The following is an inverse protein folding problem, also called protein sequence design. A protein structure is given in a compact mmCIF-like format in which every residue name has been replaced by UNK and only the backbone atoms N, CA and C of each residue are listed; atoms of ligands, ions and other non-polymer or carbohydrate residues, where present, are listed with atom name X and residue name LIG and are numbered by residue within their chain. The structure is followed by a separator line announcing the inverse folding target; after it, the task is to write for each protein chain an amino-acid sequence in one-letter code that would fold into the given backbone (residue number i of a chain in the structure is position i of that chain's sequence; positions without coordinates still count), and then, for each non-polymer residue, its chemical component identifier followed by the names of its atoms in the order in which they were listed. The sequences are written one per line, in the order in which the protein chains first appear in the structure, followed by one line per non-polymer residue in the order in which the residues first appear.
data_IF_012957933696
#
_entry.id   IF_012957933696
#
_cell.length_a   1.000
_cell.length_b   1.000
_cell.length_c   1.000
_cell.angle_alpha   90.00
_cell.angle_beta   90.00
_cell.angle_gamma   90.00
#
_symmetry.space_group_name_H-M   'P 1'
#
loop_
_entity.id
_entity.type
_entity.pdbx_description
1 polymer ?
#
# COMPACT_ATOMS: atom_id res chain seq x y z
N UNK A 1 29.67 1.95 2.38
CA UNK A 1 28.52 2.08 3.55
C UNK A 1 27.49 1.75 2.83
N UNK A 2 26.64 0.45 3.04
CA UNK A 2 25.13 0.39 2.47
C UNK A 2 24.25 1.38 3.04
N UNK A 3 23.20 2.29 2.08
CA UNK A 3 22.16 3.09 2.58
C UNK A 3 21.49 2.61 3.26
N UNK A 4 20.76 2.87 4.37
CA UNK A 4 19.86 2.08 4.99
C UNK A 4 18.89 3.16 5.40
N UNK A 5 17.51 2.69 5.86
CA UNK A 5 16.31 3.07 5.75
C UNK A 5 15.61 3.18 7.25
N UNK A 6 16.01 3.54 8.27
CA UNK A 6 15.49 3.35 9.66
C UNK A 6 14.36 3.43 10.17
N UNK A 7 13.51 4.50 8.88
CA UNK A 7 11.75 4.73 9.21
C UNK A 7 11.15 3.93 7.97
N UNK A 8 9.69 3.72 7.94
CA UNK A 8 9.09 3.15 6.84
C UNK A 8 8.49 4.36 6.37
N UNK A 9 8.88 5.84 6.72
CA UNK A 9 8.38 7.03 5.74
C UNK A 9 10.30 7.73 5.93
N UNK A 10 10.29 7.92 4.65
CA UNK A 10 11.19 9.33 4.28
C UNK A 10 10.92 10.54 4.12
N UNK A 11 11.70 11.91 3.98
CA UNK A 11 11.26 13.18 3.24
C UNK A 11 11.29 13.17 1.92
N UNK A 12 10.53 14.00 0.82
CA UNK A 12 11.36 14.55 -0.42
C UNK A 12 12.79 15.54 -0.11
N UNK A 13 12.94 15.87 1.22
CA UNK A 13 14.49 16.30 0.95
C UNK A 13 15.85 15.45 1.61
N UNK A 14 14.80 14.25 2.33
CA UNK A 14 15.89 13.02 2.10
C UNK A 14 16.56 12.42 0.82
N UNK A 15 15.34 12.53 0.25
CA UNK A 15 15.17 11.35 -0.95
C UNK A 15 16.38 12.23 -1.98
N UNK A 16 16.17 13.98 -2.19
CA UNK A 16 16.63 14.75 -3.04
C UNK A 16 18.74 14.49 -2.67
N UNK A 17 18.87 14.04 -1.32
CA UNK A 17 20.06 14.26 -0.83
C UNK A 17 20.43 13.03 -1.16
N UNK A 18 20.20 11.59 -1.27
CA UNK A 18 20.48 10.72 -1.63
C UNK A 18 19.86 10.04 -3.15
N UNK A 19 19.52 11.10 -4.19
CA UNK A 19 19.10 10.92 -5.59
C UNK A 19 19.87 9.95 -6.09
N UNK A 20 21.64 10.36 -6.15
CA UNK A 20 22.68 9.96 -6.64
C UNK A 20 23.22 8.85 -6.03
N UNK A 21 22.89 8.04 -4.96
CA UNK A 21 23.33 6.37 -4.03
C UNK A 21 22.85 5.85 -5.05
N UNK A 22 24.37 5.10 -5.44
CA UNK A 22 24.22 3.54 -6.11
C UNK A 22 23.07 2.28 -5.93
N UNK A 23 22.93 2.23 -4.64
CA UNK A 23 22.16 1.34 -3.96
C UNK A 23 20.54 1.87 -3.77
N UNK A 24 20.37 3.62 -4.42
CA UNK A 24 18.95 3.47 -3.95
C UNK A 24 18.47 3.37 -5.61
N UNK A 25 16.96 2.90 -5.33
CA UNK A 25 16.33 2.33 -5.96
C UNK A 25 14.94 3.33 -5.72
N UNK A 26 14.32 4.66 -6.86
CA UNK A 26 13.08 5.02 -6.69
C UNK A 26 12.05 4.24 -7.52
N UNK A 27 11.00 3.84 -6.93
CA UNK A 27 9.96 3.63 -7.73
C UNK A 27 8.54 3.86 -7.73
N UNK A 28 7.78 4.78 -8.97
CA UNK A 28 7.08 4.79 -8.90
C UNK A 28 5.84 3.67 -9.30
N UNK A 29 4.66 3.97 -7.66
CA UNK A 29 3.89 3.20 -7.92
C UNK A 29 2.77 3.38 -7.99
N UNK A 30 2.32 4.77 -9.10
CA UNK A 30 1.52 5.41 -9.67
C UNK A 30 0.42 4.89 -9.94
N UNK A 31 -1.11 4.98 -9.07
CA UNK A 31 -2.45 4.10 -9.72
C UNK A 31 -3.64 5.03 -9.42
N UNK A 32 -4.40 5.28 -10.71
CA UNK A 32 -5.47 6.16 -10.76
C UNK A 32 -6.35 5.34 -9.75
N UNK A 33 -7.05 6.62 -8.80
CA UNK A 33 -8.29 6.34 -8.40
C UNK A 33 -9.30 5.37 -8.96
N UNK A 34 -9.88 4.69 -8.11
CA UNK A 34 -10.99 3.45 -8.51
C UNK A 34 -12.40 4.54 -9.06
N UNK A 35 -12.25 5.97 -8.36
CA UNK A 35 -13.63 6.49 -8.49
C UNK A 35 -13.06 7.69 -9.75
N UNK A 36 -11.58 7.69 -9.66
CA UNK A 36 -11.06 8.76 -10.64
C UNK A 36 -11.86 8.63 -11.92
N UNK A 37 -12.70 9.64 -12.36
CA UNK A 37 -13.23 9.99 -13.89
C UNK A 37 -11.88 9.88 -14.46
N UNK A 38 -12.32 9.65 -15.73
CA UNK A 38 -11.59 9.41 -17.12
C UNK A 38 -11.23 10.94 -17.10
N UNK A 39 -10.05 11.46 -17.20
CA UNK A 39 -8.94 12.38 -17.34
C UNK A 39 -9.33 12.18 -19.16
N UNK A 40 -9.70 13.43 -19.89
CA UNK A 40 -10.10 13.53 -21.17
C UNK A 40 -8.59 14.17 -21.99
N UNK A 41 -7.88 15.11 -21.14
CA UNK A 41 -6.74 15.60 -21.38
C UNK A 41 -5.58 14.69 -21.44
N UNK A 42 -4.28 14.46 -22.31
CA UNK A 42 -3.04 13.81 -22.17
C UNK A 42 -2.38 14.95 -21.36
N UNK A 43 -2.33 14.73 -20.14
CA UNK A 43 -0.88 15.45 -19.51
C UNK A 43 0.17 15.36 -19.96
N UNK A 44 1.40 16.09 -20.07
CA UNK A 44 2.43 15.73 -20.02
C UNK A 44 2.61 14.56 -18.83
N UNK A 45 3.66 13.45 -18.55
CA UNK A 45 3.93 12.90 -17.29
C UNK A 45 5.04 13.01 -17.09
N UNK A 46 5.05 13.34 -16.14
CA UNK A 46 6.67 13.45 -15.78
C UNK A 46 6.86 12.27 -14.10
N UNK A 47 7.98 12.11 -13.71
CA UNK A 47 8.37 11.24 -12.95
C UNK A 47 9.58 11.84 -11.98
N UNK A 48 10.72 11.86 -10.74
CA UNK A 48 11.19 11.66 -10.28
C UNK A 48 11.99 11.60 -11.14
N UNK A 49 13.71 11.54 -10.94
CA UNK A 49 14.14 11.39 -11.96
C UNK A 49 15.29 10.15 -11.23
N UNK A 50 15.56 9.37 -12.62
CA UNK A 50 15.64 7.62 -12.63
C UNK A 50 14.80 7.31 -11.59
N UNK A 51 13.75 7.55 -11.47
CA UNK A 51 12.37 6.59 -10.81
C UNK A 51 11.82 4.94 -11.62
N UNK A 52 12.11 4.21 -11.68
CA UNK A 52 11.12 3.12 -12.21
C UNK A 52 9.90 2.88 -12.26
N UNK A 53 8.88 2.89 -12.92
CA UNK A 53 7.74 2.41 -12.79
C UNK A 53 7.61 0.96 -12.29
N UNK A 54 6.81 0.60 -11.59
CA UNK A 54 6.28 -0.45 -10.05
C UNK A 54 4.72 -0.75 -10.77
N UNK A 55 4.46 -1.69 -11.65
CA UNK A 55 3.28 -1.76 -12.31
C UNK A 55 2.50 -3.17 -11.22
N UNK A 56 2.03 -2.37 -10.31
CA UNK A 56 1.36 -3.00 -9.19
C UNK A 56 0.03 -4.15 -9.79
N UNK A 57 -0.40 -4.06 -11.38
CA UNK A 57 -1.42 -4.06 -11.31
C UNK A 57 -1.31 -5.63 -12.21
N UNK A 58 -0.40 -4.96 -13.06
CA UNK A 58 -0.18 -6.20 -14.41
C UNK A 58 1.04 -6.84 -14.22
N UNK A 59 2.33 -6.21 -13.34
CA UNK A 59 3.39 -6.90 -13.20
C UNK A 59 3.58 -7.97 -11.99
N UNK A 60 3.23 -6.98 -10.63
CA UNK A 60 3.39 -7.24 -9.29
C UNK A 60 2.06 -7.69 -8.63
N UNK A 61 1.05 -8.08 -9.57
CA UNK A 61 0.07 -8.84 -8.70
C UNK A 61 -0.68 -10.11 -10.36
N UNK A 62 -1.42 -11.37 -9.84
CA UNK A 62 -1.37 -12.42 -9.82
C UNK A 62 -2.99 -12.23 -10.92
N UNK A 63 -2.44 -11.83 -12.27
CA UNK A 63 -3.47 -11.28 -13.34
C UNK A 63 -4.30 -12.82 -13.23
N UNK A 64 -4.19 -13.66 -13.06
CA UNK A 64 -4.96 -14.76 -13.21
C UNK A 64 -5.96 -14.89 -11.92
N UNK A 65 -5.72 -14.66 -10.99
CA UNK A 65 -6.54 -14.43 -9.56
C UNK A 65 -7.92 -14.10 -10.23
N UNK A 66 -8.90 -14.31 -9.47
CA UNK A 66 -10.24 -14.01 -9.41
C UNK A 66 -10.54 -12.73 -9.08
N UNK A 67 -9.69 -12.37 -8.25
CA UNK A 67 -9.89 -10.88 -7.76
C UNK A 67 -8.46 -9.69 -8.24
N UNK A 68 -8.55 -8.71 -8.00
CA UNK A 68 -7.73 -7.76 -8.36
C UNK A 68 -7.04 -7.16 -7.58
N UNK A 69 -5.54 -7.74 -7.92
CA UNK A 69 -4.53 -6.87 -7.03
C UNK A 69 -3.82 -7.70 -5.98
N UNK A 70 -4.36 -9.49 -6.05
CA UNK A 70 -3.99 -10.66 -5.63
C UNK A 70 -2.45 -10.26 -5.51
N UNK A 71 -1.81 -11.09 -4.70
CA UNK A 71 -0.27 -11.38 -4.17
C UNK A 71 0.08 -11.88 -4.95
N UNK A 72 1.30 -12.12 -5.65
CA UNK A 72 1.99 -13.15 -6.40
C UNK A 72 2.51 -14.10 -4.88
N UNK A 73 3.21 -15.11 -5.41
CA UNK A 73 3.65 -16.23 -4.93
C UNK A 73 5.33 -15.53 -4.70
N UNK A 74 5.69 -16.09 -3.66
CA UNK A 74 7.91 -15.12 -3.36
C UNK A 74 8.20 -15.09 -4.42
N UNK A 75 8.34 -16.10 -5.43
CA UNK A 75 9.05 -16.75 -6.42
C UNK A 75 8.99 -15.70 -7.63
N UNK A 76 7.75 -15.78 -7.66
CA UNK A 76 6.98 -14.99 -8.86
C UNK A 76 7.51 -13.39 -8.41
N UNK A 77 7.27 -12.58 -7.20
CA UNK A 77 7.59 -11.45 -6.73
C UNK A 77 9.10 -10.96 -6.75
N UNK A 78 10.10 -12.24 -6.50
CA UNK A 78 11.41 -12.74 -6.81
C UNK A 78 12.20 -12.13 -7.79
N UNK A 79 11.60 -13.27 -9.15
CA UNK A 79 12.03 -13.09 -9.97
C UNK A 79 11.57 -11.70 -10.93
N UNK A 80 10.49 -11.36 -10.87
CA UNK A 80 10.15 -9.74 -11.51
C UNK A 80 10.78 -8.66 -10.65
N UNK A 81 10.95 -8.74 -9.20
CA UNK A 81 11.92 -7.25 -8.65
C UNK A 81 13.10 -7.63 -8.89
N UNK A 82 14.07 -8.89 -9.21
CA UNK A 82 15.37 -8.81 -9.68
C UNK A 82 15.36 -8.42 -11.20
N UNK A 83 14.42 -8.77 -12.08
CA UNK A 83 14.06 -7.87 -13.55
C UNK A 83 14.22 -6.16 -13.26
N UNK A 84 13.58 -5.52 -12.30
CA UNK A 84 13.88 -4.27 -11.78
C UNK A 84 15.56 -4.19 -11.79
N UNK A 85 16.19 -4.65 -11.39
CA UNK A 85 17.71 -4.51 -10.75
C UNK A 85 17.74 -4.90 -9.59
N UNK A 86 16.45 -4.74 -8.78
CA UNK A 86 16.78 -5.11 -7.36
C UNK A 86 17.65 -6.16 -6.69
N UNK A 87 18.24 -5.52 -5.54
CA UNK A 87 19.44 -6.40 -5.50
C UNK A 87 18.87 -6.48 -3.73
N UNK A 88 19.36 -7.69 -2.62
CA UNK A 88 19.45 -7.98 -1.46
C UNK A 88 20.21 -6.37 -0.81
N UNK A 89 20.45 -5.56 -1.32
CA UNK A 89 21.37 -4.81 -0.43
C UNK A 89 20.74 -3.39 -1.25
N UNK A 90 20.04 -3.42 -2.08
CA UNK A 90 19.37 -1.84 -2.27
C UNK A 90 18.39 -1.17 -1.42
N UNK A 91 18.41 0.28 -1.63
CA UNK A 91 17.79 0.87 -0.49
C UNK A 91 16.38 1.33 -1.65
N UNK A 92 15.44 1.06 -1.40
CA UNK A 92 14.14 1.08 -1.53
C UNK A 92 13.12 2.45 -1.24
N UNK A 93 13.34 3.94 -2.21
CA UNK A 93 12.15 4.46 -1.86
C UNK A 93 10.89 4.68 -2.96
N UNK A 94 9.39 4.18 -2.16
CA UNK A 94 8.34 4.29 -3.32
C UNK A 94 7.55 5.50 -2.98
N UNK A 95 7.23 6.33 -4.34
CA UNK A 95 6.44 6.89 -3.95
C UNK A 95 4.84 7.04 -5.55
N UNK A 96 3.74 8.05 -4.63
CA UNK A 96 2.90 7.70 -6.22
C UNK A 96 2.53 9.51 -6.17
N UNK A 97 1.84 9.33 -7.47
CA UNK A 97 1.19 11.32 -8.05
C UNK A 97 0.03 11.70 -6.91
N UNK A 98 -0.29 10.91 -6.28
CA UNK A 98 -1.81 11.30 -5.33
C UNK A 98 -0.98 11.75 -3.61
N UNK A 99 0.38 11.86 -3.41
CA UNK A 99 0.87 11.73 -2.15
C UNK A 99 1.45 10.74 -1.38
N UNK A 100 0.33 10.10 -0.90
CA UNK A 100 0.23 8.64 -0.31
C UNK A 100 -0.79 7.84 -0.49
N UNK A 101 -1.06 6.93 -1.60
CA UNK A 101 -2.17 6.35 -2.14
C UNK A 101 -1.89 4.79 -1.91
N UNK A 102 -1.26 4.61 -3.13
CA UNK A 102 -0.98 2.77 -4.20
C UNK A 102 0.55 2.70 -3.41
N UNK A 103 1.88 3.73 -2.95
CA UNK A 103 2.99 3.52 -2.84
C UNK A 103 3.26 2.79 -1.71
N UNK A 104 2.04 3.01 -0.32
CA UNK A 104 1.87 1.79 0.61
C UNK A 104 1.97 0.07 0.54
N UNK A 105 1.18 0.38 -0.63
CA UNK A 105 1.24 -1.17 -1.26
C UNK A 105 1.94 -1.38 -1.33
N UNK A 106 3.11 -0.62 -2.23
CA UNK A 106 4.71 -1.77 -2.83
C UNK A 106 5.27 -1.95 -1.43
N UNK A 107 5.19 -0.18 -0.82
CA UNK A 107 6.06 -0.91 0.71
C UNK A 107 5.54 -2.27 1.29
N UNK A 108 3.94 -2.44 1.58
CA UNK A 108 3.59 -3.65 2.31
C UNK A 108 4.22 -5.08 1.70
N UNK A 109 4.19 -5.43 -0.26
CA UNK A 109 4.71 -6.06 -0.81
C UNK A 109 6.07 -6.66 -0.64
N UNK A 110 6.95 -5.19 -0.32
CA UNK A 110 8.34 -5.82 -0.15
C UNK A 110 8.35 -6.61 1.65
N UNK A 111 7.60 -5.71 2.35
CA UNK A 111 7.64 -6.16 3.90
C UNK A 111 6.94 -7.65 4.22
N UNK A 112 6.08 -7.51 2.89
CA UNK A 112 5.49 -9.46 2.82
C UNK A 112 6.69 -10.48 2.14
N UNK A 113 7.26 -9.68 1.36
CA UNK A 113 8.95 -10.64 0.85
C UNK A 113 9.93 -10.84 2.06
N UNK A 114 9.84 -9.88 3.06
CA UNK A 114 10.79 -9.91 3.73
C UNK A 114 11.97 -9.10 3.87
N UNK A 115 11.62 -7.89 2.94
CA UNK A 115 12.68 -6.97 2.63
C UNK A 115 12.41 -5.29 3.59
N UNK A 116 12.90 -5.02 4.15
CA UNK A 116 13.35 -4.18 5.22
C UNK A 116 13.66 -3.06 4.63
N UNK A 117 14.62 -2.73 3.57
CA UNK A 117 15.25 -1.59 3.51
C UNK A 117 14.57 -0.79 2.70
N UNK A 118 13.38 -0.41 2.65
CA UNK A 118 12.52 0.35 1.92
C UNK A 118 11.73 1.15 2.67
N UNK A 119 11.36 2.56 2.40
CA UNK A 119 10.08 4.00 2.97
C UNK A 119 9.46 4.23 1.59
N UNK A 120 8.17 4.54 1.88
CA UNK A 120 6.87 5.67 1.05
C UNK A 120 8.30 6.70 1.54
N UNK A 121 7.71 7.61 -0.17
CA UNK A 121 8.08 8.77 0.62
C UNK A 121 6.90 10.07 0.87
N UNK A 122 7.21 10.62 1.88
CA UNK A 122 6.11 11.31 2.95
C UNK A 122 5.51 12.57 1.78
N UNK A 123 4.20 12.64 0.87
CA UNK A 123 3.95 13.35 -0.06
C UNK A 123 3.94 13.09 -1.13
N UNK A 124 4.65 12.29 -1.43
CA UNK A 124 5.16 11.31 -2.83
C UNK A 124 5.48 12.40 -3.64
N UNK A 125 5.21 12.43 -5.22
CA UNK A 125 5.60 13.42 -6.35
C UNK A 125 4.54 14.90 -6.60
N UNK A 126 3.50 15.09 -5.56
CA UNK A 126 3.16 16.19 -5.85
C UNK A 126 3.52 17.31 -4.74
N UNK A 127 4.31 16.76 -3.32
CA UNK A 127 5.35 17.33 -2.31
C UNK A 127 6.93 17.63 -2.97
N UNK A 128 7.27 16.58 -4.10
CA UNK A 128 8.42 16.49 -4.56
C UNK A 128 8.54 17.82 -5.73
N UNK A 129 7.44 17.81 -6.61
CA UNK A 129 7.19 18.97 -7.51
C UNK A 129 7.18 20.27 -6.51
N UNK A 130 6.30 20.65 -5.16
CA UNK A 130 6.32 21.26 -4.73
C UNK A 130 8.02 22.38 -3.75
N UNK A 131 8.54 21.68 -4.10
CA UNK A 131 9.90 21.25 -3.53
C UNK A 131 11.13 22.17 -4.80
N UNK A 132 10.51 21.75 -6.18
CA UNK A 132 11.27 22.14 -7.39
C UNK A 132 12.13 21.34 -7.58
N UNK A 133 12.37 19.90 -7.26
CA UNK A 133 13.54 19.19 -7.19
C UNK A 133 12.89 18.46 -8.58
N UNK A 134 14.30 18.26 -9.21
CA UNK A 134 14.56 17.20 -10.87
C UNK A 134 13.57 16.38 -11.07
N UNK A 135 12.92 16.13 -12.12
CA UNK A 135 11.91 15.43 -13.06
C UNK A 135 12.32 15.04 -13.95
N UNK A 136 12.01 14.40 -14.77
CA UNK A 136 12.05 13.89 -15.53
C UNK A 136 11.15 12.77 -16.74
N UNK A 137 11.07 13.02 -18.25
CA UNK A 137 9.96 12.16 -18.99
C UNK A 137 10.11 10.51 -18.73
N UNK A 138 9.04 9.50 -18.51
CA UNK A 138 9.20 8.64 -18.44
C UNK A 138 9.56 7.77 -19.34
N UNK A 139 10.67 6.97 -18.82
CA UNK A 139 12.19 6.60 -19.69
C UNK A 139 12.32 4.70 -19.85
N UNK A 140 12.08 4.34 -20.60
CA UNK A 140 12.22 2.63 -20.53
C UNK A 140 13.59 2.42 -20.10
N UNK A 141 14.15 1.83 -19.12
CA UNK A 141 14.71 1.26 -18.52
C UNK A 141 15.34 -0.23 -18.76
N UNK A 142 16.46 -0.50 -18.83
CA UNK A 142 16.93 -1.81 -19.18
C UNK A 142 17.92 -2.00 -18.26
N UNK A 143 17.61 -2.79 -17.16
CA UNK A 143 18.05 -3.59 -16.28
C UNK A 143 18.95 -4.62 -16.28
N UNK A 144 20.39 -4.61 -15.74
CA UNK A 144 20.81 -5.82 -15.63
C UNK A 144 20.13 -6.57 -14.49
N UNK A 145 19.74 -7.57 -14.69
CA UNK A 145 18.90 -8.63 -13.46
C UNK A 145 19.60 -8.76 -11.89
N UNK A 146 18.84 -8.48 -10.93
CA UNK A 146 19.24 -7.80 -9.61
C UNK A 146 19.46 -9.60 -9.17
N UNK A 147 19.58 -9.53 -7.44
CA UNK A 147 19.88 -10.70 -6.94
C UNK A 147 18.86 -10.82 -5.38
N UNK A 148 18.09 -10.22 -5.77
CA UNK A 148 17.03 -9.48 -4.69
C UNK A 148 16.52 -11.25 -4.32
N UNK A 149 16.15 -12.07 -3.05
CA UNK A 149 15.81 -13.09 -2.54
C UNK A 149 14.70 -12.57 -1.32
N UNK A 150 13.60 -13.64 -2.01
CA UNK A 150 11.90 -13.01 -1.01
C UNK A 150 12.26 -14.11 0.31
N UNK A 151 12.06 -13.47 1.23
CA UNK A 151 11.53 -13.97 2.71
C UNK A 151 10.25 -14.44 3.31
N UNK A 152 9.14 -14.70 2.89
CA UNK A 152 8.05 -15.04 2.52
C UNK A 152 7.20 -14.94 3.90
N UNK A 153 6.70 -13.33 4.48
CA UNK A 153 6.37 -13.64 5.66
C UNK A 153 4.74 -13.88 5.79
N UNK A 154 3.66 -14.91 6.13
CA UNK A 154 2.85 -15.02 6.35
C UNK A 154 1.80 -14.44 7.12
N UNK A 155 2.35 -14.18 8.07
CA UNK A 155 2.11 -13.28 8.65
C UNK A 155 1.60 -11.95 8.84
N UNK A 156 2.03 -11.40 7.92
CA UNK A 156 1.36 -10.23 6.95
C UNK A 156 0.29 -9.68 5.59
N UNK A 157 -0.33 -11.51 5.63
CA UNK A 157 -1.02 -11.22 4.75
C UNK A 157 -2.36 -12.40 5.18
N UNK A 158 -3.84 -11.69 5.13
CA UNK A 158 -4.70 -12.61 5.70
C UNK A 158 -5.78 -12.61 4.55
N UNK A 159 -6.26 -13.84 3.91
CA UNK A 159 -7.27 -14.24 3.11
C UNK A 159 -8.67 -14.26 3.57
N UNK A 160 -9.63 -14.81 3.08
CA UNK A 160 -10.91 -15.01 3.44
C UNK A 160 -11.01 -16.00 4.96
N UNK A 161 -10.55 -16.90 4.89
CA UNK A 161 -11.02 -17.90 6.02
C UNK A 161 -10.17 -17.45 7.50
N UNK A 162 -9.00 -16.81 7.10
CA UNK A 162 -8.04 -16.25 8.01
C UNK A 162 -9.37 -15.25 8.79
N UNK A 163 -10.30 -14.03 8.08
CA UNK A 163 -10.88 -12.92 8.63
C UNK A 163 -12.12 -13.73 8.92
N UNK A 164 -12.53 -14.41 8.06
CA UNK A 164 -13.96 -14.82 8.80
C UNK A 164 -13.96 -15.54 9.92
N UNK A 165 -12.56 -16.37 9.98
CA UNK A 165 -12.41 -16.79 11.66
C UNK A 165 -12.00 -15.02 12.70
N UNK A 166 -11.45 -14.45 11.94
CA UNK A 166 -11.05 -12.96 13.10
C UNK A 166 -12.42 -11.95 13.37
N UNK A 167 -13.84 -12.44 12.96
CA UNK A 167 -14.91 -11.84 12.88
C UNK A 167 -15.02 -11.97 14.34
N UNK A 168 -15.05 -13.12 15.34
CA UNK A 168 -15.00 -13.33 16.50
C UNK A 168 -13.88 -13.40 17.28
N UNK A 169 -13.32 -13.20 17.22
CA UNK A 169 -11.52 -13.07 17.89
C UNK A 169 -11.46 -12.16 18.89
N UNK A 170 -11.37 -11.70 19.77
CA UNK A 170 -11.26 -10.91 20.80
C UNK A 170 -9.87 -10.39 20.67
N UNK A 171 -8.96 -10.77 20.55
CA UNK A 171 -7.56 -10.78 20.31
C UNK A 171 -6.82 -9.94 19.02
N UNK A 172 -8.22 -10.00 17.62
CA UNK A 172 -7.89 -8.55 16.69
C UNK A 172 -9.23 -8.05 16.50
N UNK A 173 -8.53 -7.13 15.62
CA UNK A 173 -9.67 -5.81 14.77
C UNK A 173 -9.52 -5.63 13.13
N UNK A 174 -10.54 -5.88 12.67
CA UNK A 174 -10.83 -5.78 11.34
C UNK A 174 -10.66 -4.52 11.45
N UNK A 175 -10.17 -3.08 10.64
CA UNK A 175 -10.18 -2.01 10.43
C UNK A 175 -10.46 -2.01 8.83
N UNK A 176 -11.41 -0.75 8.19
CA UNK A 176 -11.59 -1.07 6.61
C UNK A 176 -11.19 0.61 6.48
N UNK A 177 -10.64 0.71 5.35
CA UNK A 177 -10.11 1.87 4.83
C UNK A 177 -11.09 2.52 3.47
N UNK A 178 -12.06 1.92 3.74
CA UNK A 178 -13.34 2.46 2.65
C UNK A 178 -13.38 3.91 3.36
N UNK A 179 -14.35 4.85 2.42
CA UNK A 179 -14.92 6.00 2.89
C UNK A 179 -16.24 5.20 3.55
N UNK A 180 -16.60 6.07 4.52
CA UNK A 180 -17.76 5.50 5.73
C UNK A 180 -19.07 5.42 4.95
N UNK A 181 -19.23 5.87 4.08
CA UNK A 181 -20.52 5.81 3.12
C UNK A 181 -20.32 4.39 2.47
N UNK A 182 -19.67 3.51 2.02
CA UNK A 182 -19.26 2.75 1.09
C UNK A 182 -19.17 1.61 2.65
N UNK A 183 -18.50 1.62 3.50
CA UNK A 183 -18.91 0.80 4.83
C UNK A 183 -20.04 0.74 5.37
N UNK A 184 -20.66 1.64 5.27
CA UNK A 184 -22.24 1.37 5.75
C UNK A 184 -23.34 1.56 4.80
N UNK A 185 -22.74 1.25 3.47
CA UNK A 185 -24.04 1.13 2.63
C UNK A 185 -24.66 2.06 1.86
N UNK A 186 -24.28 3.46 2.13
CA UNK A 186 -25.25 4.57 2.20
C UNK A 186 -24.53 5.02 0.84
N UNK A 187 -22.99 4.99 0.50
CA UNK A 187 -22.94 4.65 -0.92
C UNK A 187 -22.51 3.49 -2.06
N UNK A 188 -22.85 3.61 -3.12
CA UNK A 188 -22.78 2.66 -4.16
C UNK A 188 -20.79 2.10 -3.77
N UNK A 189 -21.05 0.41 -4.11
CA UNK A 189 -19.75 0.43 -4.46
C UNK A 189 -19.22 0.43 -5.91
N UNK A 190 -17.68 0.69 -6.41
CA UNK A 190 -17.95 1.13 -7.74
C UNK A 190 -17.74 -0.38 -7.97
N UNK A 191 -18.06 -1.24 -8.50
CA UNK A 191 -17.98 -2.37 -9.15
C UNK A 191 -19.29 -3.13 -8.76
N UNK A 192 -20.29 -3.09 -9.73
CA UNK A 192 -21.84 -3.41 -9.70
C UNK A 192 -21.82 -4.79 -9.08
N UNK A 193 -21.14 -5.85 -8.80
CA UNK A 193 -21.43 -7.40 -8.88
C UNK A 193 -20.87 -7.34 -6.88
N UNK A 194 -20.36 -6.09 -6.29
CA UNK A 194 -20.27 -5.69 -5.19
C UNK A 194 -21.24 -5.40 -4.19
N UNK A 195 -21.37 -5.98 -3.11
CA UNK A 195 -22.18 -6.05 -2.37
C UNK A 195 -22.37 -4.80 -1.31
N UNK A 196 -22.97 -3.83 -0.96
CA UNK A 196 -22.82 -2.58 -0.32
C UNK A 196 -22.52 -3.56 1.32
N UNK A 197 -21.92 -2.20 2.47
CA UNK A 197 -21.89 -2.92 3.74
C UNK A 197 -20.56 -3.57 3.84
N UNK A 198 -20.17 -3.62 5.37
CA UNK A 198 -18.54 -4.17 5.67
C UNK A 198 -18.89 -5.57 6.51
N UNK A 199 -17.38 -5.79 6.79
CA UNK A 199 -17.16 -7.26 7.57
C UNK A 199 -17.55 -7.36 9.32
N UNK A 200 -18.21 -8.18 9.66
CA UNK A 200 -19.05 -7.77 10.62
C UNK A 200 -17.76 -7.83 11.92
N UNK A 201 -18.25 -6.89 13.10
CA UNK A 201 -17.52 -6.72 14.03
C UNK A 201 -15.85 -5.98 13.59
N UNK A 202 -16.11 -5.08 12.46
CA UNK A 202 -15.38 -4.30 11.83
C UNK A 202 -15.43 -2.84 12.48
N UNK A 203 -14.69 -1.96 11.88
CA UNK A 203 -14.15 -0.85 12.40
C UNK A 203 -14.44 0.01 10.97
N UNK A 204 -14.54 1.19 10.74
CA UNK A 204 -14.51 2.11 9.98
C UNK A 204 -13.70 2.99 10.04
N UNK A 205 -12.18 2.88 9.75
CA UNK A 205 -11.06 4.06 9.51
C UNK A 205 -10.89 4.51 8.21
N UNK A 206 -11.57 5.18 7.30
CA UNK A 206 -11.09 6.02 5.91
C UNK A 206 -10.04 6.25 6.09
N UNK A 207 -8.85 5.80 5.12
CA UNK A 207 -6.97 5.78 4.32
C UNK A 207 -7.45 7.75 4.60
N UNK A 208 -8.26 7.95 4.26
CA UNK A 208 -7.89 9.64 4.47
C UNK A 208 -7.94 10.10 5.63
N UNK A 209 -8.48 9.61 6.77
CA UNK A 209 -7.89 9.95 8.02
C UNK A 209 -7.03 9.91 8.78
N UNK A 210 -5.96 8.80 8.16
CA UNK A 210 -5.12 9.34 8.67
C UNK A 210 -3.61 10.15 7.51
N UNK A 211 -4.42 10.81 6.78
CA UNK A 211 -3.86 11.86 6.38
C UNK A 211 -3.98 13.14 6.05
N UNK A 212 -3.11 14.05 6.01
CA UNK A 212 -3.27 15.61 5.90
C UNK A 212 -2.32 15.75 4.73
N UNK A 213 -3.06 16.63 3.45
CA UNK A 213 -2.58 17.00 1.97
C UNK A 213 -1.51 16.27 1.94
N UNK A 214 -2.08 15.16 1.53
CA UNK A 214 -0.79 14.27 0.89
C UNK A 214 -0.24 13.37 1.76
N UNK A 215 -0.12 13.73 2.99
CA UNK A 215 0.97 13.00 3.54
C UNK A 215 0.39 12.30 4.94
N UNK A 216 1.30 11.31 5.63
CA UNK A 216 0.82 10.77 6.50
C UNK A 216 0.47 12.01 7.82
N UNK A 217 -0.09 12.08 8.73
CA UNK A 217 -0.70 12.57 9.89
C UNK A 217 0.70 12.10 11.00
N UNK A 218 1.46 13.21 11.88
CA UNK A 218 2.15 13.03 12.73
C UNK A 218 2.05 11.68 13.62
N UNK A 219 3.41 11.13 13.36
CA UNK A 219 3.18 9.89 14.48
C UNK A 219 2.04 9.97 15.91
N UNK A 220 2.08 10.92 16.33
CA UNK A 220 1.45 11.61 17.92
C UNK A 220 -0.33 11.25 17.34
N UNK A 221 -0.40 12.25 16.29
CA UNK A 221 -2.05 11.84 15.86
C UNK A 221 -2.01 10.43 15.17
N UNK A 222 -0.95 10.01 14.65
CA UNK A 222 -1.20 8.39 14.63
C UNK A 222 -1.77 7.41 15.55
N UNK A 223 -0.72 7.96 16.60
CA UNK A 223 -1.13 6.87 18.33
C UNK A 223 -2.56 7.45 18.57
N UNK A 224 -2.83 8.82 18.64
CA UNK A 224 -4.13 8.96 19.05
C UNK A 224 -5.02 8.10 18.02
N UNK A 225 -5.22 8.07 16.38
CA UNK A 225 -6.40 7.59 15.76
C UNK A 225 -6.29 6.22 16.40
N UNK A 226 -4.92 5.53 16.19
CA UNK A 226 -5.06 4.20 16.39
C UNK A 226 -5.51 3.77 17.93
N UNK A 227 -5.15 4.38 18.83
CA UNK A 227 -5.58 3.95 20.32
C UNK A 227 -7.31 4.40 20.25
N UNK A 228 -7.81 5.30 19.93
CA UNK A 228 -9.29 5.68 19.59
C UNK A 228 -10.02 4.34 19.26
N UNK A 229 -10.16 4.10 17.94
CA UNK A 229 -10.81 2.45 17.42
C UNK A 229 -9.98 1.54 18.14
N UNK A 230 -8.69 1.30 18.95
CA UNK A 230 -8.36 0.18 19.34
C UNK A 230 -7.90 0.26 20.59
N UNK A 231 -8.51 0.12 21.85
CA UNK A 231 -8.50 0.59 22.77
C UNK A 231 -7.90 -0.29 23.64
N UNK A 232 -7.76 -1.61 23.43
CA UNK A 232 -7.47 -2.69 23.84
C UNK A 232 -6.32 -3.57 23.33
N UNK A 233 -5.73 -2.30 22.26
CA UNK A 233 -4.16 -3.32 21.77
C UNK A 233 -4.37 -4.41 20.77
N UNK A 234 -4.97 -4.81 20.41
CA UNK A 234 -5.49 -5.99 19.27
C UNK A 234 -4.38 -5.98 18.37
N UNK A 235 -4.46 -6.50 17.96
CA UNK A 235 -3.65 -7.21 16.18
C UNK A 235 -4.29 -6.82 15.19
N UNK A 236 -4.40 -5.49 14.04
CA UNK A 236 -5.17 -5.28 13.54
C UNK A 236 -5.04 -6.31 12.18
N UNK A 237 -6.37 -6.36 11.16
CA UNK A 237 -6.65 -6.82 10.01
C UNK A 237 -6.83 -5.94 9.25
N UNK A 238 -6.20 -5.15 8.07
CA UNK A 238 -6.59 -4.12 7.30
C UNK A 238 -7.34 -4.15 6.41
N UNK A 239 -8.51 -3.62 5.89
CA UNK A 239 -9.51 -4.55 4.76
C UNK A 239 -9.47 -3.29 3.89
N UNK A 240 -10.28 -2.57 2.79
CA UNK A 240 -10.56 -1.93 2.27
C UNK A 240 -11.20 -2.39 0.71
N UNK A 241 -10.99 -1.97 -0.51
CA UNK A 241 -12.06 -2.65 -1.99
C UNK A 241 -10.94 -3.39 -2.42
N UNK A 242 -9.68 -3.35 -2.47
CA UNK A 242 -9.00 -4.42 -3.05
C UNK A 242 -7.23 -4.55 -2.73
N UNK A 243 -7.07 -4.17 -1.54
CA UNK A 243 -5.98 -4.56 -0.77
C UNK A 243 -5.10 -2.99 -0.82
N UNK A 244 -5.22 -1.99 -1.72
CA UNK A 244 -3.89 -1.16 -2.05
C UNK A 244 -4.66 -0.29 -0.47
N UNK A 245 -5.60 0.71 -0.33
CA UNK A 245 -6.04 2.01 0.47
C UNK A 245 -5.68 0.90 2.00
N UNK A 246 -5.95 0.06 2.26
CA UNK A 246 -5.59 -1.04 3.16
C UNK A 246 -3.94 -0.84 3.73
N UNK A 247 -3.34 -1.07 2.96
CA UNK A 247 -1.94 -0.70 3.30
C UNK A 247 -0.90 0.82 3.42
N UNK A 248 -2.30 1.40 3.48
CA UNK A 248 -2.19 2.80 4.00
C UNK A 248 -2.14 3.10 5.28
N UNK A 249 -2.78 2.57 5.71
CA UNK A 249 -3.73 2.29 7.53
C UNK A 249 -2.75 1.10 8.13
N UNK A 250 -1.98 -0.13 7.02
CA UNK A 250 -0.79 -0.73 7.84
C UNK A 250 0.54 0.25 7.52
N UNK A 251 0.67 0.82 6.88
CA UNK A 251 2.03 1.73 7.49
C UNK A 251 1.54 3.35 8.48
N UNK A 252 0.14 3.58 8.43
CA UNK A 252 -0.26 4.20 9.31
C UNK A 252 0.12 3.83 10.45
N UNK A 253 -0.36 2.49 11.26
CA UNK A 253 -0.08 1.84 12.19
C UNK A 253 1.82 1.42 12.75
N UNK A 254 2.24 1.41 11.53
CA UNK A 254 3.59 0.71 11.54
C UNK A 254 3.85 2.28 12.41
N UNK A 255 4.07 3.36 12.06
CA UNK A 255 4.69 4.68 12.59
C UNK A 255 4.09 4.62 13.81
N UNK A 256 2.88 4.16 13.91
CA UNK A 256 1.78 4.57 15.54
C UNK A 256 2.36 3.34 16.05
N UNK A 257 3.62 2.59 15.96
CA UNK A 257 3.95 1.56 16.72
C UNK A 257 3.54 0.05 17.09
N UNK A 258 2.06 0.19 16.30
CA UNK A 258 1.50 -1.45 16.04
C UNK A 258 1.91 -2.09 15.04
N UNK A 259 3.11 -3.36 15.44
CA UNK A 259 3.87 -4.09 14.56
C UNK A 259 3.50 -5.06 14.58
N UNK A 260 2.54 -5.55 14.89
CA UNK A 260 1.13 -6.66 14.66
C UNK A 260 0.25 -6.51 13.75
N UNK A 261 0.45 -6.59 12.83
CA UNK A 261 -0.98 -6.41 11.47
C UNK A 261 -0.54 -6.77 9.98
N UNK A 262 -1.89 -6.94 9.62
CA UNK A 262 -1.81 -7.44 8.26
C UNK A 262 -2.48 -7.27 7.15
N UNK A 263 -2.61 -7.29 6.56
CA UNK A 263 -3.60 -6.46 5.63
C UNK A 263 -4.48 -8.18 4.52
N UNK A 264 -5.75 -8.14 4.68
CA UNK A 264 -6.46 -8.67 3.85
C UNK A 264 -6.52 -8.40 2.42
N UNK A 265 -5.93 -9.50 1.61
CA UNK A 265 -5.16 -9.74 0.46
C UNK A 265 -6.75 -8.77 -0.85
N UNK A 266 -7.83 -9.93 -0.98
CA UNK A 266 -9.13 -9.64 -1.35
C UNK A 266 -9.63 -8.83 -1.02
N UNK A 267 -9.65 -8.21 0.28
CA UNK A 267 -10.58 -7.02 0.96
C UNK A 267 -11.91 -7.26 0.53
N UNK A 268 -12.68 -6.35 0.22
CA UNK A 268 -14.11 -6.06 0.10
C UNK A 268 -15.18 -6.19 -1.07
N UNK A 269 -13.48 -6.68 -2.46
CA UNK A 269 -14.52 -6.74 -3.27
C UNK A 269 -14.00 -8.36 -3.21
N UNK A 270 -13.35 -9.02 -2.71
CA UNK A 270 -13.32 -10.56 -2.42
C UNK A 270 -14.73 -10.72 -1.47
N UNK A 271 -14.69 -10.36 -0.24
CA UNK A 271 -15.96 -10.19 0.75
C UNK A 271 -17.33 -10.20 0.20
N UNK A 272 -17.57 -9.20 -0.52
CA UNK A 272 -18.86 -8.38 -0.61
C UNK A 272 -19.40 -9.01 -1.99
N UNK A 273 -18.72 -9.84 -2.91
CA UNK A 273 -18.87 -11.00 -4.07
C UNK A 273 -18.86 -11.80 -3.83
N UNK A 274 -18.61 -12.60 -2.99
CA UNK A 274 -18.59 -14.36 -2.27
C UNK A 274 -20.10 -14.42 -1.62
N UNK A 275 -20.63 -15.23 -2.19
CA UNK A 275 -21.67 -16.09 -1.77
C UNK A 275 -21.67 -16.42 0.19
N UNK A 276 -23.03 -16.37 0.71
CA UNK A 276 -22.93 -16.90 2.05
C UNK A 276 -21.70 -16.05 3.09
N UNK A 277 -21.20 -15.02 3.09
CA UNK A 277 -20.03 -14.37 3.77
C UNK A 277 -20.32 -13.58 4.23
N UNK A 278 -20.41 -13.50 5.82
CA UNK A 278 -21.73 -12.37 6.61
C UNK A 278 -21.45 -11.33 6.14
N UNK A 279 -22.12 -9.91 6.19
CA UNK A 279 -22.24 -8.80 5.75
C UNK A 279 -23.36 -8.29 6.62
N UNK A 280 -22.82 -6.83 7.37
CA UNK A 280 -23.38 -6.44 8.07
C UNK A 280 -23.20 -4.31 7.44
N UNK A 281 -24.14 -3.77 7.83
CA UNK A 281 -24.82 -2.47 7.20
C UNK A 281 -24.96 -1.09 7.89
#
# INVERSE_FOLDING_TARGET
MSLKIDKPLVSVDWLFHHLNDEKLIVLDATLPKVTAKKETEIEEKYQIENAIFFDIKKVFSDVNAPFPNTVLSAKEFEEKAQNLGINKDSCIVVYDDLGIYSSPRVWWLFQLMGFTNIAVLDGGFPEWKLKEYPTEKPMNHQFKKGDFSADYQPEKVKFTEDVLAAINNKNLLIADARSKGRFYATASEPRADVKGGHIPNSVSLPFSDVLLNGKLKSESELKSIFKTINPENKEFIFSCGTGITASVLALGAEIAGYKNHAVYDGSWTEWGSTKDLPIEK
#
